data_IF_596647696000
#
_entry.id   IF_596647696000
#
_cell.length_a   1.000
_cell.length_b   1.000
_cell.length_c   1.000
_cell.angle_alpha   90.00
_cell.angle_beta   90.00
_cell.angle_gamma   90.00
#
_symmetry.space_group_name_H-M   'P 1'
#
loop_
_entity.id
_entity.type
_entity.pdbx_description
1 polymer ?
#
# COMPACT_ATOMS: atom_id res chain seq x y z
N UNK A 1 3.18 -11.81 -56.60
CA UNK A 1 2.14 -12.27 -55.75
C UNK A 1 2.66 -13.27 -55.06
N UNK A 2 2.79 -14.59 -56.13
CA UNK A 2 3.30 -16.10 -55.75
C UNK A 2 3.66 -16.56 -54.07
N UNK A 3 5.05 -15.48 -54.35
CA UNK A 3 5.60 -15.63 -53.13
C UNK A 3 5.24 -15.35 -51.92
N UNK A 4 4.43 -14.23 -52.10
CA UNK A 4 3.87 -13.49 -51.01
C UNK A 4 2.85 -14.11 -50.07
N UNK A 5 2.11 -15.30 -50.83
CA UNK A 5 0.95 -15.67 -50.57
C UNK A 5 1.63 -17.23 -49.78
N UNK A 6 3.01 -17.86 -50.06
CA UNK A 6 3.52 -18.52 -49.91
C UNK A 6 4.13 -18.87 -48.89
N UNK A 7 4.82 -17.28 -48.34
CA UNK A 7 5.34 -17.06 -46.92
C UNK A 7 3.84 -16.81 -45.56
N UNK A 8 3.14 -16.34 -46.50
CA UNK A 8 1.92 -16.37 -45.45
C UNK A 8 0.74 -17.35 -44.97
N UNK A 9 1.20 -18.39 -46.12
CA UNK A 9 0.45 -19.87 -46.22
C UNK A 9 1.60 -20.37 -44.83
N UNK A 10 2.98 -20.54 -45.21
CA UNK A 10 3.54 -21.27 -44.47
C UNK A 10 3.58 -20.57 -43.06
N UNK A 11 3.98 -19.63 -42.46
CA UNK A 11 3.19 -18.46 -41.50
C UNK A 11 2.11 -18.91 -41.05
N UNK A 12 1.26 -19.49 -41.57
CA UNK A 12 -0.22 -19.97 -40.97
C UNK A 12 0.15 -21.31 -40.23
N UNK A 13 0.89 -22.11 -41.39
CA UNK A 13 0.63 -23.76 -40.89
C UNK A 13 1.81 -23.78 -39.88
N UNK A 14 2.85 -22.96 -39.69
CA UNK A 14 3.85 -22.58 -38.45
C UNK A 14 2.98 -22.48 -37.42
N UNK A 15 2.14 -21.38 -37.33
CA UNK A 15 1.47 -20.66 -36.45
C UNK A 15 0.35 -21.69 -35.60
N UNK A 16 -0.84 -22.81 -36.61
CA UNK A 16 -1.56 -23.88 -36.12
C UNK A 16 -0.82 -25.14 -35.89
N UNK A 17 0.84 -25.04 -35.99
CA UNK A 17 1.19 -26.36 -35.20
C UNK A 17 1.87 -25.97 -34.33
N UNK A 18 2.21 -24.94 -33.89
CA UNK A 18 2.60 -24.15 -32.51
C UNK A 18 1.11 -24.22 -31.46
N UNK A 19 0.03 -23.75 -32.41
CA UNK A 19 -1.21 -23.90 -31.81
C UNK A 19 -1.19 -25.46 -31.13
N UNK A 20 -1.18 -26.64 -32.06
CA UNK A 20 -1.92 -27.44 -31.54
C UNK A 20 -0.62 -28.20 -30.59
N UNK A 21 0.54 -28.58 -30.92
CA UNK A 21 1.62 -28.51 -30.00
C UNK A 21 1.25 -28.18 -28.86
N UNK A 22 0.52 -26.83 -28.90
CA UNK A 22 0.57 -26.14 -27.35
C UNK A 22 -0.57 -26.86 -26.42
N UNK A 23 -1.82 -26.91 -27.51
CA UNK A 23 -2.99 -27.98 -26.64
C UNK A 23 -2.52 -28.40 -26.40
N UNK A 24 -1.68 -29.71 -27.25
CA UNK A 24 -1.60 -30.93 -26.70
C UNK A 24 -0.59 -30.93 -25.38
N UNK A 25 0.31 -30.23 -25.17
CA UNK A 25 0.93 -29.68 -24.10
C UNK A 25 0.29 -29.46 -22.73
N UNK A 26 -0.82 -28.70 -22.81
CA UNK A 26 -2.01 -28.15 -22.06
C UNK A 26 -2.60 -29.31 -21.64
N UNK A 27 -3.19 -30.22 -22.44
CA UNK A 27 -3.70 -31.55 -22.31
C UNK A 27 -2.92 -32.09 -21.83
N UNK A 28 -1.54 -32.66 -21.66
CA UNK A 28 -0.62 -33.64 -21.29
C UNK A 28 -0.35 -33.23 -19.67
N UNK A 29 -0.05 -31.80 -19.39
CA UNK A 29 -0.12 -31.51 -18.62
C UNK A 29 -1.49 -31.69 -17.17
N UNK A 30 -2.35 -31.81 -17.58
CA UNK A 30 -3.58 -32.31 -16.83
C UNK A 30 -3.82 -34.05 -16.37
N UNK A 31 -2.90 -34.42 -16.81
CA UNK A 31 -2.61 -36.25 -16.67
C UNK A 31 -1.26 -36.51 -15.89
N UNK A 32 -1.13 -35.71 -14.62
CA UNK A 32 -0.09 -36.35 -14.16
C UNK A 32 -0.58 -36.91 -12.67
N UNK A 33 -0.91 -38.34 -12.38
CA UNK A 33 -0.96 -39.50 -11.55
C UNK A 33 0.02 -39.26 -10.50
N UNK A 34 -0.25 -38.51 -9.32
CA UNK A 34 0.39 -38.42 -8.43
C UNK A 34 -0.83 -38.57 -7.44
N UNK A 35 -0.52 -39.18 -6.19
CA UNK A 35 -1.27 -38.97 -5.15
C UNK A 35 -2.61 -38.46 -4.87
N UNK A 36 -3.99 -38.67 -4.75
CA UNK A 36 -5.35 -37.73 -5.18
C UNK A 36 -4.97 -36.45 -3.98
N UNK A 37 -4.12 -35.73 -4.23
CA UNK A 37 -4.87 -34.01 -3.75
C UNK A 37 -5.91 -34.15 -3.67
N UNK A 38 -6.98 -34.05 -3.06
CA UNK A 38 -7.90 -33.18 -3.34
C UNK A 38 -7.89 -31.17 -3.70
N UNK A 39 -7.28 -30.98 -4.62
CA UNK A 39 -7.30 -29.56 -4.99
C UNK A 39 -8.69 -29.10 -4.75
N UNK A 40 -8.19 -27.44 -3.79
CA UNK A 40 -9.48 -26.80 -4.09
C UNK A 40 -10.94 -26.38 -5.33
N UNK A 41 -11.67 -26.48 -5.25
CA UNK A 41 -12.94 -26.29 -6.37
C UNK A 41 -12.02 -25.11 -7.69
N UNK A 42 -12.11 -25.11 -8.53
CA UNK A 42 -11.51 -24.35 -9.49
C UNK A 42 -12.62 -24.47 -10.80
N UNK A 43 -12.99 -22.48 -11.38
CA UNK A 43 -13.46 -22.46 -12.49
C UNK A 43 -13.00 -23.10 -13.18
N UNK A 44 -13.60 -22.91 -14.47
CA UNK A 44 -13.42 -23.46 -15.84
C UNK A 44 -12.36 -22.39 -16.06
N UNK A 45 -10.88 -22.93 -16.48
CA UNK A 45 -9.72 -22.05 -16.93
C UNK A 45 -9.74 -22.23 -18.73
N UNK A 46 -8.97 -20.62 -19.16
CA UNK A 46 -8.83 -20.85 -20.31
C UNK A 46 -7.44 -21.17 -20.89
N UNK A 47 -7.31 -21.36 -21.93
CA UNK A 47 -5.64 -21.58 -22.45
C UNK A 47 -4.60 -20.37 -21.71
N UNK A 48 -3.39 -20.63 -21.66
CA UNK A 48 -2.44 -19.78 -21.65
C UNK A 48 -2.99 -18.53 -20.07
N UNK A 49 -3.76 -17.88 -20.20
CA UNK A 49 -4.62 -16.88 -19.29
C UNK A 49 -4.99 -17.51 -17.80
N UNK A 50 -5.36 -18.67 -18.14
CA UNK A 50 -5.94 -18.73 -16.69
C UNK A 50 -7.36 -18.34 -16.65
N UNK A 51 -7.34 -17.93 -15.51
CA UNK A 51 -8.87 -17.10 -14.90
C UNK A 51 -8.53 -15.78 -14.80
N UNK A 52 -7.68 -15.13 -15.91
CA UNK A 52 -7.81 -13.45 -15.73
C UNK A 52 -9.19 -13.10 -16.31
N UNK A 53 -9.47 -13.67 -17.30
CA UNK A 53 -10.96 -13.48 -18.26
C UNK A 53 -12.14 -13.17 -17.11
N UNK A 54 -11.93 -13.64 -15.97
CA UNK A 54 -12.95 -14.38 -14.70
C UNK A 54 -12.56 -11.98 -14.15
N UNK A 55 -11.49 -11.81 -14.24
CA UNK A 55 -11.04 -10.82 -13.07
C UNK A 55 -11.28 -9.79 -13.81
N UNK A 56 -12.26 -9.17 -13.54
CA UNK A 56 -12.82 -7.19 -13.20
C UNK A 56 -12.10 -6.57 -12.93
N UNK A 57 -12.17 -5.13 -12.94
CA UNK A 57 -10.96 -4.06 -12.75
C UNK A 57 -11.32 -4.22 -11.32
N UNK A 58 -12.17 -4.49 -10.59
CA UNK A 58 -11.99 -4.56 -8.94
C UNK A 58 -11.83 -6.00 -8.80
N UNK A 59 -10.88 -6.05 -8.51
CA UNK A 59 -10.30 -7.35 -7.78
C UNK A 59 -10.80 -7.95 -6.96
N UNK A 60 -11.56 -7.28 -5.40
CA UNK A 60 -11.89 -7.94 -4.52
C UNK A 60 -13.42 -8.36 -4.99
N UNK A 61 -13.99 -7.46 -5.77
CA UNK A 61 -15.63 -8.00 -6.05
C UNK A 61 -15.63 -9.01 -7.01
N UNK A 62 -14.39 -9.07 -7.93
CA UNK A 62 -14.29 -10.46 -8.87
C UNK A 62 -14.46 -11.90 -8.02
N UNK A 63 -13.50 -11.62 -7.04
CA UNK A 63 -12.61 -12.72 -6.32
C UNK A 63 -13.99 -13.20 -5.16
N UNK A 64 -14.63 -12.05 -5.06
CA UNK A 64 -15.77 -12.54 -3.83
C UNK A 64 -17.19 -13.28 -4.68
N UNK A 65 -17.58 -12.75 -5.85
CA UNK A 65 -18.55 -13.55 -7.24
C UNK A 65 -18.05 -15.00 -7.14
N UNK A 66 -16.63 -14.92 -7.67
CA UNK A 66 -16.40 -16.08 -7.78
C UNK A 66 -16.75 -17.07 -6.26
N UNK A 67 -15.66 -16.99 -5.17
CA UNK A 67 -16.13 -17.38 -3.82
C UNK A 67 -17.91 -17.99 -3.53
N UNK A 68 -18.28 -16.62 -4.02
CA UNK A 68 -19.99 -16.97 -3.46
C UNK A 68 -20.35 -18.26 -4.22
N UNK A 69 -19.96 -18.08 -5.70
CA UNK A 69 -20.02 -19.56 -6.56
C UNK A 69 -19.59 -20.76 -6.56
N UNK A 70 -18.33 -21.10 -6.25
CA UNK A 70 -17.56 -21.79 -6.19
C UNK A 70 -17.19 -22.54 -4.65
N UNK A 71 -17.25 -21.47 -3.64
CA UNK A 71 -16.81 -21.89 -2.48
C UNK A 71 -15.98 -21.36 -1.73
N UNK A 72 -15.93 -21.30 -0.21
CA UNK A 72 -14.73 -20.04 0.34
C UNK A 72 -13.33 -20.45 -0.12
N UNK A 73 -12.91 -21.65 -0.53
CA UNK A 73 -11.39 -21.99 -1.05
C UNK A 73 -11.65 -22.60 -1.88
N UNK A 74 -10.61 -21.51 -3.35
CA UNK A 74 -10.98 -21.50 -4.44
C UNK A 74 -9.33 -21.70 -5.28
N UNK A 75 -9.03 -22.58 -6.12
CA UNK A 75 -7.97 -21.85 -7.03
C UNK A 75 -8.31 -21.51 -7.98
N UNK A 76 -7.19 -20.57 -8.05
CA UNK A 76 -7.20 -19.74 -9.57
C UNK A 76 -5.47 -19.94 -10.11
N UNK A 77 -5.71 -20.67 -11.57
CA UNK A 77 -4.53 -19.88 -12.60
C UNK A 77 -4.80 -18.47 -12.72
N UNK A 78 -3.23 -18.08 -13.06
CA UNK A 78 -2.96 -16.74 -13.12
C UNK A 78 -2.14 -16.38 -14.04
N UNK A 79 -2.36 -16.39 -15.33
CA UNK A 79 -1.56 -16.96 -16.30
C UNK A 79 -0.70 -17.88 -16.01
N UNK A 80 0.63 -17.82 -15.84
CA UNK A 80 1.58 -19.35 -15.04
C UNK A 80 1.15 -19.28 -13.90
N UNK A 81 0.51 -18.27 -13.51
CA UNK A 81 0.98 -18.41 -11.66
C UNK A 81 -0.18 -19.29 -11.35
N UNK A 82 -0.37 -19.83 -9.90
CA UNK A 82 -1.37 -20.39 -9.47
C UNK A 82 -2.11 -19.80 -7.90
N UNK A 83 -2.96 -19.18 -7.58
CA UNK A 83 -3.11 -18.41 -6.29
C UNK A 83 -4.37 -19.32 -6.39
N UNK A 84 -4.44 -19.08 -4.38
CA UNK A 84 -5.55 -19.76 -3.92
C UNK A 84 -6.29 -18.50 -2.86
N UNK A 85 -8.04 -18.76 -2.92
CA UNK A 85 -8.16 -17.00 -2.60
C UNK A 85 -9.44 -18.21 -1.62
N UNK A 86 -8.97 -17.50 -0.16
CA UNK A 86 -9.16 -17.61 1.12
C UNK A 86 -10.45 -16.40 1.34
N UNK A 87 -11.74 -17.46 1.70
CA UNK A 87 -12.65 -16.45 2.02
C UNK A 87 -13.78 -16.92 2.99
N UNK A 88 -13.02 -17.72 3.89
CA UNK A 88 -13.85 -18.07 5.28
C UNK A 88 -12.83 -17.47 6.49
N UNK A 89 -13.32 -17.20 7.36
CA UNK A 89 -12.83 -17.20 8.63
C UNK A 89 -11.82 -18.50 8.92
N UNK A 90 -12.36 -19.35 9.41
CA UNK A 90 -11.91 -20.25 10.23
C UNK A 90 -10.65 -20.51 9.31
N UNK A 91 -10.93 -20.40 7.59
CA UNK A 91 -9.72 -21.08 6.69
C UNK A 91 -8.50 -20.33 6.72
N UNK A 92 -9.17 -18.95 6.99
CA UNK A 92 -7.88 -17.36 7.08
C UNK A 92 -7.06 -17.37 8.35
N UNK A 93 -7.77 -18.12 9.98
CA UNK A 93 -6.96 -18.19 10.19
C UNK A 93 -6.29 -19.66 10.54
N UNK A 94 -6.65 -20.60 9.91
CA UNK A 94 -6.03 -21.81 9.94
C UNK A 94 -4.41 -21.41 8.87
N UNK A 95 -4.36 -20.54 7.64
CA UNK A 95 -3.45 -20.06 6.84
C UNK A 95 -2.44 -19.05 7.42
N UNK A 96 -3.37 -17.72 8.21
CA UNK A 96 -2.55 -17.02 8.78
C UNK A 96 -1.82 -17.07 10.27
N UNK A 97 -2.71 -18.12 11.38
CA UNK A 97 -2.14 -18.47 12.36
C UNK A 97 -1.61 -19.82 12.91
N UNK A 98 -2.47 -20.71 12.45
CA UNK A 98 -2.35 -22.45 13.42
C UNK A 98 -1.33 -22.93 12.12
N UNK A 99 -1.32 -22.64 10.49
CA UNK A 99 -0.20 -23.18 9.97
C UNK A 99 0.82 -21.72 9.29
N UNK A 100 0.54 -20.61 9.76
CA UNK A 100 1.55 -19.51 9.00
C UNK A 100 3.10 -19.58 8.75
N UNK A 101 3.66 -20.50 9.63
CA UNK A 101 4.94 -20.84 8.90
C UNK A 101 5.65 -21.39 7.17
N UNK A 102 4.16 -22.24 7.04
CA UNK A 102 4.26 -22.84 5.32
C UNK A 102 3.94 -21.39 4.64
N UNK A 103 2.73 -20.19 5.08
CA UNK A 103 2.79 -19.65 4.39
C UNK A 103 2.94 -17.90 4.36
N UNK A 104 4.29 -18.03 5.43
CA UNK A 104 4.73 -16.39 5.23
C UNK A 104 5.04 -16.15 4.71
N UNK A 105 5.91 -16.73 3.36
CA UNK A 105 6.86 -16.36 2.32
C UNK A 105 5.63 -15.52 1.53
N UNK A 106 6.39 -13.96 1.03
CA UNK A 106 5.64 -13.61 -0.03
C UNK A 106 5.94 -13.30 -1.30
N UNK A 107 5.12 -13.43 -2.44
CA UNK A 107 5.37 -13.57 -3.70
C UNK A 107 6.77 -12.18 -3.95
N UNK A 108 7.97 -12.69 -4.57
CA UNK A 108 8.57 -11.79 -4.72
C UNK A 108 8.95 -11.97 -6.28
N UNK A 109 8.72 -10.15 -6.51
CA UNK A 109 8.28 -10.20 -8.30
C UNK A 109 10.19 -10.12 -8.68
N UNK A 110 9.80 -11.05 -9.96
CA UNK A 110 11.66 -11.00 -10.54
C UNK A 110 11.47 -9.92 -10.99
N UNK A 111 11.51 -8.88 -10.38
CA UNK A 111 11.97 -7.22 -11.39
C UNK A 111 14.10 -6.94 -10.65
N UNK A 112 14.44 -8.15 -11.05
CA UNK A 112 15.97 -8.66 -10.59
C UNK A 112 17.07 -7.00 -10.80
N UNK A 113 16.36 -7.01 -12.64
CA UNK A 113 17.26 -6.23 -12.88
C UNK A 113 16.71 -4.52 -13.41
N UNK A 114 15.37 -4.41 -12.93
CA UNK A 114 15.18 -2.71 -12.29
C UNK A 114 15.21 -2.26 -10.97
N UNK A 115 14.52 -2.71 -10.11
CA UNK A 115 14.81 -2.66 -8.52
C UNK A 115 15.97 -2.44 -8.18
N UNK A 116 16.43 -1.52 -7.81
CA UNK A 116 17.40 -0.55 -7.13
C UNK A 116 17.97 -1.39 -5.45
N UNK A 117 16.50 -1.40 -5.46
CA UNK A 117 16.67 -2.04 -3.77
C UNK A 117 16.51 -3.80 -3.41
N UNK A 118 16.44 -4.25 -4.57
CA UNK A 118 16.19 -5.85 -4.55
C UNK A 118 17.07 -6.22 -3.10
N UNK A 119 16.17 -7.25 -2.65
CA UNK A 119 16.88 -8.06 -1.21
C UNK A 119 16.64 -6.91 -0.41
N UNK A 120 16.69 -5.67 -0.41
CA UNK A 120 16.67 -4.47 1.07
C UNK A 120 15.37 -4.02 1.56
N UNK A 121 14.53 -4.67 0.64
CA UNK A 121 13.03 -4.14 1.11
C UNK A 121 12.24 -5.13 2.39
N UNK A 122 11.88 -4.31 3.59
CA UNK A 122 11.25 -5.05 4.54
C UNK A 122 9.79 -6.01 4.19
N UNK A 123 9.42 -5.14 3.27
CA UNK A 123 7.83 -5.78 3.33
C UNK A 123 7.60 -6.71 2.47
N UNK A 124 8.40 -6.90 1.29
CA UNK A 124 8.45 -8.38 0.61
C UNK A 124 9.83 -9.42 0.96
N UNK A 125 10.46 -9.06 1.92
CA UNK A 125 11.27 -10.34 2.36
C UNK A 125 10.99 -11.24 2.96
N UNK A 126 11.94 -12.46 2.39
CA UNK A 126 11.76 -13.70 2.86
C UNK A 126 11.27 -13.72 4.18
N UNK A 127 10.80 -14.89 5.10
CA UNK A 127 11.17 -14.67 6.72
C UNK A 127 12.64 -15.50 6.85
N UNK A 128 13.21 -14.55 6.87
CA UNK A 128 14.55 -14.75 7.20
C UNK A 128 15.07 -13.57 9.00
N UNK A 129 16.00 -14.13 8.85
CA UNK A 129 16.87 -13.12 10.27
C UNK A 129 16.51 -11.69 10.28
N UNK A 130 16.85 -11.50 9.03
CA UNK A 130 16.49 -9.53 8.37
C UNK A 130 15.25 -9.65 8.79
N UNK A 131 14.17 -9.91 8.10
CA UNK A 131 13.09 -9.73 8.12
C UNK A 131 12.51 -9.37 9.58
N UNK A 132 12.89 -10.70 10.38
CA UNK A 132 12.80 -10.78 11.79
C UNK A 132 13.66 -9.83 12.64
N UNK A 133 14.57 -9.23 12.54
CA UNK A 133 15.14 -8.18 12.64
C UNK A 133 14.40 -7.05 12.62
N UNK A 134 14.48 -6.25 11.26
CA UNK A 134 13.21 -5.04 10.84
C UNK A 134 12.30 -5.03 11.28
N UNK A 135 11.11 -6.34 11.65
CA UNK A 135 9.74 -6.54 12.21
C UNK A 135 10.25 -5.93 13.68
N UNK A 136 11.22 -6.78 14.21
CA UNK A 136 11.23 -6.23 15.89
C UNK A 136 11.41 -5.03 15.61
N UNK A 137 12.46 -4.43 15.34
CA UNK A 137 12.88 -3.33 15.12
C UNK A 137 11.72 -1.87 15.14
N UNK A 138 10.52 -2.21 13.84
CA UNK A 138 9.75 -1.69 13.79
C UNK A 138 8.70 -1.43 15.15
N UNK A 139 8.49 -2.96 15.70
CA UNK A 139 7.53 -2.93 16.36
C UNK A 139 8.71 -2.22 18.07
N UNK A 140 9.47 -2.37 18.26
CA UNK A 140 10.21 -2.50 19.92
C UNK A 140 10.79 -0.70 19.70
N UNK A 141 11.71 -0.51 18.77
CA UNK A 141 11.78 1.04 18.68
C UNK A 141 11.17 2.48 17.66
N UNK A 142 11.17 1.73 16.25
CA UNK A 142 10.37 3.01 15.02
C UNK A 142 9.01 3.12 15.53
N UNK A 143 7.83 2.12 15.53
CA UNK A 143 6.65 2.57 15.65
C UNK A 143 6.12 2.04 16.93
N UNK A 144 7.05 1.73 17.92
CA UNK A 144 5.95 1.49 19.26
C UNK A 144 5.41 2.66 19.85
N UNK A 145 5.02 3.11 20.83
CA UNK A 145 3.77 3.51 21.70
C UNK A 145 4.40 4.90 21.88
N UNK A 146 5.85 4.88 22.91
CA UNK A 146 6.30 5.76 23.20
C UNK A 146 7.24 6.72 22.13
N UNK A 147 7.79 6.09 21.17
CA UNK A 147 7.89 6.60 20.05
C UNK A 147 7.03 7.48 19.12
N UNK A 148 5.72 6.89 19.16
CA UNK A 148 4.65 7.70 18.63
C UNK A 148 4.23 8.87 19.30
N UNK A 149 4.38 8.77 20.71
CA UNK A 149 3.96 9.70 21.86
C UNK A 149 4.53 10.51 21.74
N UNK A 150 6.12 10.62 21.59
CA UNK A 150 6.95 11.73 21.55
C UNK A 150 6.97 12.61 19.84
N UNK A 151 6.43 11.95 19.14
CA UNK A 151 6.19 12.54 17.66
C UNK A 151 4.76 12.66 17.66
N UNK A 152 4.38 13.09 18.67
CA UNK A 152 2.41 13.39 19.17
C UNK A 152 2.08 14.65 18.50
N UNK A 153 3.28 15.68 18.78
CA UNK A 153 3.01 17.28 18.38
C UNK A 153 3.48 17.50 16.71
N UNK A 154 3.98 16.44 15.95
CA UNK A 154 4.17 16.58 14.57
C UNK A 154 2.38 16.13 13.82
N UNK A 155 2.25 15.46 14.48
CA UNK A 155 0.63 14.84 14.02
C UNK A 155 -0.68 15.77 14.28
N UNK A 156 -0.19 16.27 15.59
CA UNK A 156 -1.48 17.57 15.99
C UNK A 156 -1.09 18.83 14.83
N UNK A 157 0.21 19.61 14.82
CA UNK A 157 0.27 20.14 13.94
C UNK A 157 0.21 20.26 12.12
N UNK A 158 0.28 18.70 11.82
CA UNK A 158 -0.68 18.63 10.62
C UNK A 158 -1.99 18.15 10.47
N UNK A 159 -2.60 18.17 11.43
CA UNK A 159 -3.72 17.92 11.34
C UNK A 159 -4.59 19.60 11.59
N UNK A 160 -3.97 20.39 12.28
CA UNK A 160 -4.49 21.43 12.78
C UNK A 160 -4.07 22.16 10.72
N UNK A 161 -3.26 21.79 10.51
CA UNK A 161 -3.30 23.00 9.12
C UNK A 161 -4.22 21.71 8.09
N UNK A 162 -4.47 20.84 8.24
CA UNK A 162 -5.93 20.12 7.78
C UNK A 162 -7.18 20.79 7.89
N UNK A 163 -7.37 21.05 9.25
CA UNK A 163 -8.63 21.88 9.76
C UNK A 163 -8.64 23.22 9.22
N UNK A 164 -7.34 24.23 9.39
CA UNK A 164 -7.37 25.56 9.14
C UNK A 164 -7.49 25.70 6.78
N UNK A 165 -7.11 24.64 6.70
CA UNK A 165 -7.30 24.55 5.78
C UNK A 165 -9.05 24.10 5.15
N UNK A 166 -9.46 23.33 5.72
CA UNK A 166 -10.80 23.05 5.46
C UNK A 166 -12.07 24.12 5.74
N UNK A 167 -11.52 24.76 6.51
CA UNK A 167 -12.13 26.03 7.47
C UNK A 167 -12.10 27.25 6.21
N UNK A 168 -11.07 27.26 5.82
CA UNK A 168 -10.73 28.02 4.54
C UNK A 168 -11.29 28.28 3.14
N UNK A 169 -11.69 26.72 3.20
CA UNK A 169 -12.72 26.13 2.10
C UNK A 169 -13.56 26.38 2.56
N UNK A 170 -14.33 26.06 3.71
CA UNK A 170 -16.15 25.98 3.91
C UNK A 170 -16.71 27.88 4.12
N UNK A 171 -15.36 28.78 4.77
CA UNK A 171 -15.58 30.33 4.43
C UNK A 171 -15.77 30.84 3.08
N UNK A 172 -15.40 30.21 2.11
CA UNK A 172 -15.05 30.28 0.35
C UNK A 172 -17.05 29.55 -0.03
N UNK A 173 -17.17 28.99 0.43
CA UNK A 173 -17.81 28.09 0.13
C UNK A 173 -17.64 26.67 -1.01
N UNK A 174 -16.39 26.19 -1.07
CA UNK A 174 -15.66 26.10 -2.23
C UNK A 174 -15.79 24.26 -1.74
N UNK A 175 -15.74 23.40 -2.60
CA UNK A 175 -15.91 22.09 -2.59
C UNK A 175 -14.24 21.59 -2.46
N UNK A 176 -13.85 20.58 -1.86
CA UNK A 176 -12.28 20.13 -2.15
C UNK A 176 -12.65 18.05 -2.01
N UNK A 177 -11.40 17.52 -2.75
CA UNK A 177 -11.51 16.82 -2.45
C UNK A 177 -10.82 16.10 -1.20
N UNK A 178 -11.40 15.40 -0.41
CA UNK A 178 -10.95 14.80 0.70
C UNK A 178 -10.07 14.03 0.76
N UNK A 179 -9.93 13.06 -0.36
CA UNK A 179 -8.76 12.13 -0.15
C UNK A 179 -7.58 13.14 -0.50
N UNK A 180 -7.56 14.11 -1.25
CA UNK A 180 -6.08 14.32 -1.53
C UNK A 180 -5.56 15.48 -0.54
N UNK A 181 -6.61 16.06 0.30
CA UNK A 181 -6.09 16.66 1.27
C UNK A 181 -6.01 15.76 2.75
N UNK A 182 -6.14 14.57 2.77
CA UNK A 182 -5.57 13.37 4.00
C UNK A 182 -4.75 13.24 3.39
N UNK A 183 -4.12 12.64 2.39
CA UNK A 183 -3.38 11.94 1.70
C UNK A 183 -2.19 12.63 1.69
N UNK A 184 -2.09 14.31 1.62
CA UNK A 184 -0.77 15.24 1.80
C UNK A 184 -0.84 15.28 3.37
N UNK A 185 -1.76 15.42 4.43
CA UNK A 185 -2.09 15.05 5.90
C UNK A 185 -0.84 14.06 6.51
N UNK A 186 -1.45 12.71 5.81
CA UNK A 186 -0.70 11.98 6.32
C UNK A 186 0.98 11.63 6.09
N UNK A 187 1.15 12.00 4.38
CA UNK A 187 2.40 12.19 3.60
C UNK A 187 3.14 13.20 4.29
N UNK A 188 3.12 14.13 5.15
CA UNK A 188 3.41 14.97 6.14
C UNK A 188 3.45 14.55 6.99
N UNK A 189 2.76 13.96 7.88
CA UNK A 189 3.15 13.41 9.06
C UNK A 189 3.80 11.85 9.03
N UNK A 190 3.96 11.22 7.94
CA UNK A 190 4.84 10.42 7.59
C UNK A 190 6.41 11.06 7.35
N UNK A 191 6.65 11.79 6.62
CA UNK A 191 7.70 12.89 6.48
C UNK A 191 8.68 13.27 7.38
N UNK A 192 7.76 13.62 8.24
CA UNK A 192 7.91 14.72 10.04
C UNK A 192 8.84 13.25 10.41
N UNK A 193 7.56 12.41 10.85
CA UNK A 193 8.12 11.37 11.69
C UNK A 193 9.51 10.43 11.48
N UNK A 194 9.34 10.42 9.82
CA UNK A 194 10.38 9.36 9.35
C UNK A 194 11.84 10.69 9.09
N UNK A 195 12.01 11.55 9.02
CA UNK A 195 13.54 12.11 7.85
C UNK A 195 13.08 13.40 8.18
N UNK A 196 12.31 14.03 9.09
CA UNK A 196 11.81 15.40 9.58
C UNK A 196 11.77 16.36 7.91
N UNK A 197 11.15 16.26 7.22
CA UNK A 197 10.76 16.57 6.33
C UNK A 197 9.44 16.92 5.80
N UNK A 198 8.81 17.71 5.56
CA UNK A 198 7.67 18.29 4.89
C UNK A 198 6.91 18.70 3.61
N UNK A 199 5.98 18.55 3.08
CA UNK A 199 5.28 19.33 2.30
C UNK A 199 5.13 20.53 2.09
N UNK A 200 5.93 21.48 1.78
CA UNK A 200 5.56 22.90 1.11
C UNK A 200 4.41 23.70 0.24
N UNK A 201 3.92 24.15 0.45
CA UNK A 201 2.94 24.91 -0.48
C UNK A 201 3.52 25.86 -1.91
N UNK A 202 3.40 25.19 -2.91
CA UNK A 202 3.78 26.43 -4.46
C UNK A 202 5.00 27.10 -4.34
N UNK A 203 6.14 26.37 -3.35
CA UNK A 203 7.27 26.56 -3.56
C UNK A 203 8.66 25.78 -4.25
N UNK A 204 9.66 26.12 -5.03
CA UNK A 204 10.46 25.40 -5.96
C UNK A 204 11.27 24.35 -5.24
N UNK A 205 11.50 23.95 -3.71
CA UNK A 205 12.07 23.23 -3.12
C UNK A 205 10.96 22.23 -2.10
N UNK A 206 10.11 21.42 -2.31
CA UNK A 206 9.15 20.72 -1.76
C UNK A 206 9.31 18.79 -1.98
N UNK A 207 10.82 18.38 -0.58
CA UNK A 207 11.22 17.21 -1.36
C UNK A 207 9.78 16.13 -0.77
N UNK A 208 8.75 16.48 -0.20
CA UNK A 208 8.20 15.51 0.57
C UNK A 208 6.90 15.57 -0.34
N UNK A 209 7.09 16.29 -1.48
CA UNK A 209 5.86 16.24 -2.67
C UNK A 209 6.29 15.51 -3.25
N UNK A 210 7.78 15.87 -3.65
CA UNK A 210 8.66 14.80 -4.67
C UNK A 210 8.87 13.27 -4.22
N UNK A 211 8.67 13.16 -3.06
CA UNK A 211 9.07 11.71 -2.59
C UNK A 211 7.86 11.49 -2.62
N UNK A 212 6.36 12.20 -2.11
CA UNK A 212 4.99 11.55 -2.19
C UNK A 212 4.65 11.09 -4.06
N UNK A 213 5.17 12.02 -5.03
CA UNK A 213 4.63 11.75 -6.12
C UNK A 213 5.74 10.60 -6.66
N UNK A 214 6.95 10.35 -6.33
CA UNK A 214 7.81 9.01 -6.59
C UNK A 214 7.55 8.16 -6.09
N UNK A 215 6.90 7.74 -4.94
CA UNK A 215 6.65 6.73 -4.09
C UNK A 215 5.03 6.27 -4.48
N UNK A 216 4.20 7.02 -5.19
CA UNK A 216 3.15 7.20 -6.15
C UNK A 216 3.36 6.44 -7.41
N UNK A 217 4.31 6.78 -7.88
CA UNK A 217 5.02 6.28 -9.11
C UNK A 217 5.43 4.88 -8.89
N UNK A 218 6.52 4.19 -8.05
CA UNK A 218 6.69 3.48 -7.81
C UNK A 218 5.47 2.34 -7.24
N UNK A 219 4.62 2.48 -6.57
CA UNK A 219 3.50 2.07 -6.55
C UNK A 219 3.14 1.40 -7.75
N UNK A 220 3.05 2.43 -8.56
CA UNK A 220 1.54 2.07 -9.78
C UNK A 220 2.58 1.00 -10.84
N UNK A 221 3.78 1.43 -10.99
CA UNK A 221 4.69 0.76 -11.52
C UNK A 221 4.88 -0.72 -11.29
N UNK A 222 5.55 -1.13 -10.29
CA UNK A 222 5.40 -2.25 -9.22
C UNK A 222 4.11 -2.79 -9.36
N UNK A 223 2.69 -2.72 -9.23
CA UNK A 223 1.65 -3.03 -9.72
C UNK A 223 1.65 -3.47 -10.95
N UNK A 224 2.09 -2.45 -11.87
CA UNK A 224 2.08 -3.03 -13.55
C UNK A 224 2.90 -4.30 -13.56
N UNK A 225 4.16 -3.91 -13.23
CA UNK A 225 4.51 -5.12 -13.21
C UNK A 225 4.56 -6.31 -12.68
N UNK A 226 4.20 -6.69 -11.71
CA UNK A 226 3.62 -7.36 -10.96
C UNK A 226 2.14 -7.94 -11.92
N UNK A 227 1.85 -7.55 -12.08
CA UNK A 227 0.53 -8.16 -13.93
C UNK A 227 1.21 -8.41 -14.66
N UNK A 228 2.19 -7.89 -14.82
CA UNK A 228 3.01 -8.87 -16.15
C UNK A 228 3.81 -10.08 -16.02
N UNK A 229 3.80 -10.68 -14.62
CA UNK A 229 4.43 -11.82 -13.92
C UNK A 229 3.40 -12.70 -14.44
N UNK A 230 2.22 -12.61 -14.75
CA UNK A 230 1.73 -13.54 -15.06
C UNK A 230 1.98 -13.96 -16.86
N UNK A 231 2.53 -13.23 -17.25
CA UNK A 231 3.21 -13.83 -18.65
C UNK A 231 4.48 -14.83 -19.07
N UNK A 232 4.82 -14.52 -17.61
CA UNK A 232 5.78 -15.70 -17.41
C UNK A 232 6.89 -14.88 -17.84
N UNK A 233 7.72 -16.26 -18.95
CA UNK A 233 9.42 -15.39 -19.54
C UNK A 233 9.20 -14.41 -20.52
N UNK A 234 7.98 -13.91 -20.80
CA UNK A 234 7.81 -12.21 -21.33
C UNK A 234 8.04 -11.25 -20.69
N UNK A 235 7.94 -11.37 -19.43
CA UNK A 235 7.90 -10.59 -18.13
C UNK A 235 9.10 -9.68 -18.33
N UNK A 236 10.25 -10.49 -18.74
CA UNK A 236 11.46 -10.29 -18.52
C UNK A 236 12.11 -9.13 -19.89
N UNK A 237 11.05 -9.13 -21.31
CA UNK A 237 11.33 -8.33 -21.92
C UNK A 237 11.17 -6.46 -21.95
N UNK A 238 10.18 -6.18 -20.44
CA UNK A 238 9.55 -5.13 -20.17
C UNK A 238 9.46 -4.22 -22.21
N UNK A 239 8.26 -5.00 -22.09
CA UNK A 239 7.74 -4.52 -23.70
C UNK A 239 7.04 -3.25 -23.47
N UNK A 240 6.23 -2.87 -22.34
CA UNK A 240 6.15 -1.47 -22.02
C UNK A 240 6.83 -0.17 -21.32
N UNK A 241 8.06 -0.60 -20.96
CA UNK A 241 8.95 0.32 -20.46
C UNK A 241 8.81 0.39 -18.96
N UNK A 242 8.32 -0.30 -18.42
CA UNK A 242 7.67 0.00 -16.74
C UNK A 242 8.90 -0.14 -15.99
N UNK A 243 9.20 -1.37 -16.34
CA UNK A 243 11.12 -1.36 -16.15
C UNK A 243 11.38 -0.19 -15.51
N UNK A 244 12.31 0.19 -16.81
CA UNK A 244 12.69 1.62 -17.04
C UNK A 244 12.33 2.84 -16.24
N UNK A 245 11.48 3.07 -16.84
CA UNK A 245 10.57 3.95 -15.51
C UNK A 245 10.46 3.33 -13.93
N UNK A 246 10.28 2.42 -13.63
CA UNK A 246 10.89 2.52 -12.18
C UNK A 246 11.88 2.17 -11.81
N UNK A 247 13.10 2.35 -12.39
CA UNK A 247 14.31 2.52 -12.08
C UNK A 247 14.90 3.86 -12.12
N UNK A 248 14.48 4.07 -13.39
CA UNK A 248 14.37 6.13 -12.88
C UNK A 248 13.76 6.74 -11.81
N UNK A 249 12.42 6.27 -11.38
CA UNK A 249 11.72 6.21 -10.51
C UNK A 249 12.47 6.19 -8.56
N UNK A 250 13.09 4.91 -8.96
CA UNK A 250 14.02 4.77 -7.47
C UNK A 250 14.89 5.49 -7.65
N UNK A 251 15.81 5.59 -8.73
CA UNK A 251 16.84 6.74 -8.58
C UNK A 251 16.98 7.95 -8.44
N UNK A 252 15.45 8.57 -9.00
CA UNK A 252 15.06 9.67 -8.02
C UNK A 252 15.36 10.59 -6.80
N UNK A 253 14.13 8.66 -5.88
CA UNK A 253 14.34 8.80 -5.04
C UNK A 253 15.31 8.31 -3.88
N UNK A 254 16.49 7.18 -4.34
CA UNK A 254 17.57 7.25 -3.67
C UNK A 254 18.28 8.27 -3.44
N UNK A 255 18.69 9.39 -4.70
CA UNK A 255 19.51 10.63 -4.32
C UNK A 255 18.48 11.55 -3.20
N UNK A 256 17.71 11.90 -3.15
CA UNK A 256 16.51 12.36 -2.41
C UNK A 256 16.69 12.09 -0.57
N UNK A 257 16.85 10.74 -0.86
CA UNK A 257 16.92 10.37 0.78
C UNK A 257 18.38 10.02 0.82
N UNK A 258 19.41 9.84 0.10
CA UNK A 258 20.99 9.86 -0.08
C UNK A 258 20.91 11.63 0.92
N UNK A 259 20.57 12.77 0.16
CA UNK A 259 20.48 14.14 0.56
C UNK A 259 20.12 14.13 2.30
N UNK A 260 18.87 13.48 2.56
CA UNK A 260 18.22 13.67 4.00
C UNK A 260 19.38 12.99 4.60
N UNK A 261 20.16 11.64 4.11
CA UNK A 261 21.05 10.97 5.43
C UNK A 261 22.40 11.83 5.73
N UNK A 262 22.93 12.88 4.80
CA UNK A 262 23.54 13.77 4.74
C UNK A 262 23.29 14.81 5.52
N UNK A 263 22.31 15.26 5.34
CA UNK A 263 21.78 16.16 6.67
C UNK A 263 21.65 15.82 7.82
N UNK A 264 21.29 14.71 8.13
CA UNK A 264 21.50 13.69 9.46
C UNK A 264 22.75 13.98 10.17
N UNK A 265 23.50 13.56 9.24
CA UNK A 265 24.83 12.86 9.66
C UNK A 265 25.54 14.16 9.67
N UNK A 266 25.38 15.52 9.46
CA UNK A 266 26.05 16.77 9.84
C UNK A 266 25.31 17.23 10.66
N UNK A 267 23.84 17.12 11.14
CA UNK A 267 23.64 18.22 12.50
C UNK A 267 24.14 16.96 13.80
N UNK A 268 24.47 16.09 13.47
CA UNK A 268 24.99 15.26 14.50
C UNK A 268 26.57 15.45 15.09
N UNK A 269 26.85 16.05 13.96
CA UNK A 269 28.52 16.12 13.62
C UNK A 269 28.64 17.52 14.83
N UNK A 270 27.55 18.48 14.61
CA UNK A 270 27.59 20.15 14.80
C UNK A 270 27.36 19.87 16.19
N UNK A 271 26.64 18.60 16.70
CA UNK A 271 26.26 18.68 18.57
C UNK A 271 25.14 19.80 18.33
N UNK A 272 24.12 19.53 17.67
CA UNK A 272 23.01 20.63 17.60
C UNK A 272 22.03 19.83 18.33
N UNK A 273 21.79 20.25 19.64
CA UNK A 273 20.40 20.11 20.61
C UNK A 273 19.26 19.64 19.25
N UNK A 274 18.69 18.70 19.33
CA UNK A 274 17.31 18.47 18.37
C UNK A 274 16.09 18.79 19.30
N UNK A 275 15.36 20.26 18.71
CA UNK A 275 14.31 20.33 19.26
C UNK A 275 12.91 18.99 19.22
N UNK A 276 13.10 18.81 18.92
CA UNK A 276 11.87 17.88 18.35
C UNK A 276 12.41 16.14 18.66
N UNK A 277 13.43 15.58 19.22
CA UNK A 277 13.49 14.24 19.43
C UNK A 277 14.61 13.64 18.62
N UNK A 278 14.32 12.47 18.41
CA UNK A 278 15.11 11.65 17.23
C UNK A 278 13.74 11.05 16.51
N UNK A 279 13.90 11.20 15.09
CA UNK A 279 13.56 10.37 14.12
C UNK A 279 13.58 9.42 13.61
N UNK A 280 13.04 8.66 13.08
CA UNK A 280 13.59 7.32 12.27
C UNK A 280 14.72 6.76 11.93
N UNK A 281 14.82 7.98 10.81
CA UNK A 281 16.31 8.29 10.42
C UNK A 281 17.60 7.73 11.52
N UNK A 282 17.34 8.91 12.64
CA UNK A 282 18.58 9.00 13.37
C UNK A 282 18.50 7.50 14.08
N UNK A 283 17.58 7.13 14.17
CA UNK A 283 17.41 5.91 15.14
C UNK A 283 18.16 4.22 14.26
N UNK A 284 17.69 4.78 13.06
CA UNK A 284 17.93 3.82 11.99
C UNK A 284 19.68 3.92 11.91
N UNK A 285 20.45 5.17 11.58
CA UNK A 285 21.57 5.66 11.30
C UNK A 285 22.39 5.07 13.01
N UNK A 286 21.86 5.40 13.33
CA UNK A 286 22.59 4.94 15.24
C UNK A 286 22.49 3.40 15.20
N UNK A 287 21.58 2.88 14.81
CA UNK A 287 21.99 1.19 14.66
C UNK A 287 23.02 0.80 13.75
N UNK A 288 22.70 1.43 12.55
CA UNK A 288 23.68 1.32 11.40
C UNK A 288 25.15 1.54 11.92
N UNK A 289 25.58 2.14 12.90
CA UNK A 289 27.26 2.72 13.12
C UNK A 289 27.07 1.67 14.59
N UNK A 290 26.13 1.25 15.31
CA UNK A 290 26.64 0.72 16.95
C UNK A 290 27.20 -0.51 16.38
N UNK A 291 28.48 -0.79 16.93
CA UNK A 291 29.30 -1.89 16.67
C UNK A 291 29.02 -3.07 17.29
N UNK A 292 27.88 -3.21 18.00
CA UNK A 292 27.22 -4.28 18.69
C UNK A 292 25.93 -5.04 18.09
N UNK A 293 25.33 -4.09 17.38
CA UNK A 293 24.24 -4.04 16.87
C UNK A 293 24.03 -5.51 16.06
N UNK A 294 22.42 -6.14 16.61
CA UNK A 294 22.49 -7.55 16.43
C UNK A 294 22.20 -8.00 14.97
N UNK A 295 22.41 -6.57 13.66
CA UNK A 295 22.54 -7.11 12.31
C UNK A 295 22.57 -5.50 12.13
N UNK A 296 24.19 -5.38 10.90
CA UNK A 296 24.07 -3.75 10.81
C UNK A 296 23.30 -3.60 9.63
N UNK A 297 23.00 -2.79 9.83
CA UNK A 297 21.41 -2.29 8.34
C UNK A 297 23.04 -1.65 7.71
N UNK A 298 22.52 -1.73 6.47
CA UNK A 298 23.54 -1.22 5.27
C UNK A 298 22.93 0.50 5.15
N UNK A 299 23.40 1.34 4.07
CA UNK A 299 22.65 2.22 3.49
C UNK A 299 21.13 1.82 2.83
N UNK A 300 21.40 1.08 1.79
CA UNK A 300 20.94 0.64 0.60
C UNK A 300 19.33 0.33 1.66
N UNK A 301 19.49 -0.62 2.88
CA UNK A 301 18.64 -0.84 3.29
C UNK A 301 17.93 -0.35 4.64
N UNK A 302 18.59 0.88 4.95
CA UNK A 302 17.50 2.82 5.41
C UNK A 302 16.59 2.60 4.44
N UNK A 303 17.26 2.90 3.22
CA UNK A 303 17.01 3.87 2.04
C UNK A 303 15.40 3.20 1.95
N UNK A 304 15.48 1.44 1.87
CA UNK A 304 14.35 0.54 0.93
C UNK A 304 13.48 0.74 2.40
N UNK A 305 13.76 0.46 3.12
CA UNK A 305 12.96 0.78 4.53
C UNK A 305 11.68 1.83 4.63
N UNK A 306 12.56 3.48 3.90
CA UNK A 306 12.06 4.38 3.97
C UNK A 306 11.01 4.52 2.81
N UNK A 307 11.26 3.73 1.76
CA UNK A 307 10.30 3.33 0.39
C UNK A 307 9.25 2.80 1.09
N UNK A 308 9.29 1.81 1.92
CA UNK A 308 8.34 1.09 2.26
C UNK A 308 7.46 1.18 3.31
N UNK A 309 7.60 1.95 4.30
CA UNK A 309 6.99 2.36 5.33
C UNK A 309 5.97 4.14 4.69
N UNK A 310 6.85 4.75 3.57
CA UNK A 310 6.05 5.51 2.61
C UNK A 310 4.73 5.01 2.07
N UNK A 311 5.20 4.47 1.21
CA UNK A 311 4.26 3.23 0.24
C UNK A 311 3.31 2.27 1.22
N UNK A 312 3.62 2.21 2.20
CA UNK A 312 2.32 1.71 3.04
C UNK A 312 1.66 2.30 4.44
N UNK A 313 2.30 3.10 4.46
CA UNK A 313 1.71 4.44 5.68
C UNK A 313 0.44 5.31 5.14
N UNK A 314 0.79 5.63 3.63
CA UNK A 314 0.37 6.98 2.94
C UNK A 314 -1.43 6.48 2.66
N UNK A 315 -1.75 5.96 1.55
CA UNK A 315 -2.35 5.12 0.86
C UNK A 315 -3.40 4.68 1.64
N UNK A 316 -3.15 3.78 2.64
CA UNK A 316 -4.25 3.03 3.05
C UNK A 316 -4.70 4.04 4.18
N UNK A 317 -3.79 5.31 5.22
CA UNK A 317 -4.84 5.66 6.20
C UNK A 317 -5.53 6.88 5.46
N UNK A 318 -4.82 7.47 4.45
CA UNK A 318 -5.99 8.54 3.64
C UNK A 318 -7.15 7.87 2.99
N UNK A 319 -7.41 6.63 2.90
CA UNK A 319 -8.42 5.77 2.00
C UNK A 319 -9.18 5.05 2.91
N UNK A 320 -8.51 4.50 4.39
CA UNK A 320 -9.30 4.26 5.58
C UNK A 320 -10.49 5.73 5.96
N UNK A 321 -9.68 6.77 5.89
CA UNK A 321 -10.31 7.88 6.27
C UNK A 321 -11.50 8.39 5.12
N UNK A 322 -11.03 8.53 3.97
CA UNK A 322 -11.98 8.83 3.30
C UNK A 322 -13.46 7.90 2.81
N UNK A 323 -13.22 6.16 3.51
CA UNK A 323 -14.63 5.54 3.35
C UNK A 323 -15.20 5.79 4.23
N UNK A 324 -14.46 6.02 5.57
CA UNK A 324 -14.71 6.42 7.30
C UNK A 324 -16.24 7.51 7.03
N UNK A 325 -15.42 8.56 6.40
CA UNK A 325 -16.49 10.23 6.13
C UNK A 325 -17.43 9.49 5.32
N UNK A 326 -17.09 9.42 3.91
CA UNK A 326 -18.02 8.61 3.18
C UNK A 326 -19.05 7.70 3.68
N UNK A 327 -18.89 6.75 4.01
CA UNK A 327 -20.05 6.13 4.95
C UNK A 327 -20.86 6.96 6.32
N UNK A 328 -20.26 7.57 6.89
CA UNK A 328 -20.68 8.44 8.19
C UNK A 328 -21.84 9.63 7.35
N UNK A 329 -21.37 9.95 6.25
CA UNK A 329 -22.44 10.88 5.21
C UNK A 329 -23.25 10.23 5.05
N UNK A 330 -23.49 9.06 4.42
CA UNK A 330 -24.32 8.18 3.85
C UNK A 330 -25.28 7.58 5.32
N UNK A 331 -24.82 7.44 6.38
CA UNK A 331 -24.73 6.20 7.52
C UNK A 331 -24.76 6.70 8.76
N UNK A 332 -25.02 7.69 9.58
CA UNK A 332 -24.44 8.23 10.78
C UNK A 332 -24.47 7.31 11.93
N UNK A 333 -25.33 6.44 12.02
CA UNK A 333 -25.38 5.71 12.97
C UNK A 333 -24.60 4.26 12.90
N UNK A 334 -23.78 3.57 12.07
CA UNK A 334 -23.29 2.27 11.75
C UNK A 334 -21.72 1.94 12.14
N UNK A 335 -21.35 3.56 12.46
CA UNK A 335 -19.61 3.20 12.54
C UNK A 335 -18.94 2.31 13.63
N UNK A 336 -19.53 2.44 14.66
CA UNK A 336 -19.14 1.50 16.06
C UNK A 336 -19.25 0.49 15.86
N UNK A 337 -20.50 -0.18 15.29
CA UNK A 337 -20.60 -1.76 15.05
C UNK A 337 -19.89 -2.40 14.22
N UNK A 338 -19.28 -2.08 13.03
CA UNK A 338 -18.63 -1.99 11.94
C UNK A 338 -17.09 -2.53 12.14
N UNK A 339 -16.67 -1.89 13.35
CA UNK A 339 -15.53 -1.54 14.09
C UNK A 339 -15.24 -2.94 14.93
N UNK A 340 -16.31 -2.78 15.60
CA UNK A 340 -16.25 -3.77 16.52
C UNK A 340 -16.45 -5.66 16.06
N UNK A 341 -17.14 -5.78 14.97
CA UNK A 341 -17.59 -6.76 14.18
C UNK A 341 -16.09 -7.17 13.87
N UNK A 342 -15.35 -6.33 13.25
CA UNK A 342 -13.89 -6.95 11.88
C UNK A 342 -12.95 -7.37 13.17
N UNK A 343 -12.86 -6.42 14.82
CA UNK A 343 -11.76 -6.84 15.08
C UNK A 343 -11.80 -8.00 16.75
N UNK A 344 -13.44 -7.94 16.00
CA UNK A 344 -13.81 -9.47 17.33
C UNK A 344 -13.18 -10.71 16.19
N UNK A 345 -13.42 -10.75 15.16
CA UNK A 345 -13.31 -11.82 14.23
C UNK A 345 -11.51 -12.09 14.05
N UNK A 346 -10.58 -10.69 13.34
CA UNK A 346 -9.26 -11.43 12.73
C UNK A 346 -8.26 -10.33 14.06
N UNK A 347 -8.50 -9.79 15.04
CA UNK A 347 -7.54 -9.25 15.36
C UNK A 347 -6.85 -7.86 15.09
N UNK A 348 -6.10 -6.89 15.58
CA UNK A 348 -5.44 -6.34 14.90
C UNK A 348 -3.99 -6.42 14.72
N UNK A 349 -3.57 -7.51 14.34
CA UNK A 349 -2.29 -8.40 14.54
C UNK A 349 -2.55 -9.54 14.16
N UNK A 350 -2.95 -9.74 12.94
CA UNK A 350 -3.30 -11.33 12.76
C UNK A 350 -1.84 -12.04 12.22
N UNK A 351 -1.20 -12.95 12.79
CA UNK A 351 0.20 -13.96 12.25
C UNK A 351 1.40 -13.27 12.33
N UNK A 352 2.81 -13.75 11.71
CA UNK A 352 3.88 -13.13 11.96
C UNK A 352 4.17 -11.84 11.32
N UNK A 353 2.83 -11.74 9.91
CA UNK A 353 2.72 -10.75 9.06
C UNK A 353 2.16 -9.67 9.35
N UNK A 354 1.12 -9.95 10.48
CA UNK A 354 0.77 -8.07 10.83
C UNK A 354 1.34 -7.06 10.90
N UNK A 355 0.75 -6.30 10.44
CA UNK A 355 0.97 -4.38 10.16
C UNK A 355 1.92 -4.60 11.25
N UNK A 356 2.96 -3.58 10.97
CA UNK A 356 3.93 -3.06 12.17
C UNK A 356 3.48 -1.52 12.37
N UNK A 357 2.75 -1.34 11.41
CA UNK A 357 2.21 0.57 11.40
C UNK A 357 0.77 0.62 12.21
N UNK A 358 0.36 -0.63 12.05
CA UNK A 358 -1.09 -0.70 13.23
C UNK A 358 -1.42 0.73 13.71
N UNK A 359 -0.29 0.78 14.79
CA UNK A 359 0.08 2.01 16.11
C UNK A 359 -0.80 3.22 15.42
N UNK A 360 0.16 3.51 14.51
CA UNK A 360 0.45 4.58 13.82
C UNK A 360 -0.87 5.08 12.98
N UNK A 361 -1.00 4.13 12.31
CA UNK A 361 -2.30 4.15 11.52
C UNK A 361 -3.86 4.39 11.99
N UNK A 362 -3.57 3.61 13.33
CA UNK A 362 -5.13 3.71 14.10
C UNK A 362 -4.72 5.14 14.50
N UNK A 363 -3.51 5.96 15.49
CA UNK A 363 -3.64 7.28 15.79
C UNK A 363 -3.50 7.95 15.03
N UNK A 364 -3.76 7.78 13.53
CA UNK A 364 -3.51 9.14 12.71
C UNK A 364 -5.07 9.15 12.19
N UNK A 365 -6.08 8.13 11.54
CA UNK A 365 -6.89 7.48 10.98
C UNK A 365 -8.43 8.00 12.20
N UNK A 366 -8.11 7.65 13.75
CA UNK A 366 -8.81 7.52 14.62
C UNK A 366 -9.18 8.96 14.63
N UNK A 367 -7.69 9.98 14.91
CA UNK A 367 -7.92 11.45 15.52
C UNK A 367 -8.10 12.52 14.29
N UNK A 368 -8.13 11.69 12.86
CA UNK A 368 -8.49 12.98 11.94
C UNK A 368 -9.74 12.33 11.47
N UNK A 369 -10.26 11.42 11.75
CA UNK A 369 -12.08 10.84 11.83
C UNK A 369 -12.85 11.71 12.99
N UNK A 370 -12.02 11.55 13.93
CA UNK A 370 -12.99 12.27 15.20
C UNK A 370 -12.54 13.97 15.11
N UNK A 371 -11.87 14.75 14.42
CA UNK A 371 -11.66 16.26 13.87
C UNK A 371 -12.60 16.38 13.49
N UNK A 372 -12.32 15.97 12.12
CA UNK A 372 -13.72 16.03 10.79
C UNK A 372 -14.61 16.29 10.94
N UNK A 373 -15.25 15.25 12.13
CA UNK A 373 -16.58 14.88 12.79
C UNK A 373 -17.28 16.11 13.58
N UNK A 374 -15.98 16.57 14.31
CA UNK A 374 -16.41 17.57 15.31
C UNK A 374 -16.20 19.25 14.73
N UNK A 375 -15.14 18.96 14.12
CA UNK A 375 -15.30 20.21 13.05
C UNK A 375 -16.32 20.57 12.10
N UNK A 376 -16.78 19.65 11.42
CA UNK A 376 -17.52 19.95 9.91
C UNK A 376 -18.59 18.96 9.88
N UNK A 377 -19.40 19.63 9.53
CA UNK A 377 -20.70 19.01 8.34
C UNK A 377 -20.70 19.00 7.43
N UNK A 378 -20.84 18.11 6.77
CA UNK A 378 -20.19 17.43 4.81
C UNK A 378 -21.64 17.54 4.49
N UNK A 379 -21.54 18.24 3.51
CA UNK A 379 -22.50 17.50 1.91
C UNK A 379 -21.75 17.55 0.65
N UNK A 380 -22.39 16.32 0.05
CA UNK A 380 -22.32 15.64 -1.07
C UNK A 380 -21.97 16.82 -2.32
N UNK A 381 -21.23 16.84 -3.14
CA UNK A 381 -21.13 17.87 -4.48
C UNK A 381 -21.81 17.32 -5.51
N UNK A 382 -22.03 15.94 -5.63
CA UNK A 382 -22.38 15.64 -7.27
C UNK A 382 -24.44 14.81 -6.61
N UNK A 383 -24.82 15.48 -5.37
CA UNK A 383 -26.05 14.38 -4.91
C UNK A 383 -26.42 14.68 -3.47
N UNK A 384 -27.50 13.93 -3.04
CA UNK A 384 -27.99 13.66 -1.88
C UNK A 384 -26.90 12.45 -1.00
N UNK A 385 -26.07 11.57 -1.73
CA UNK A 385 -25.59 11.00 -1.26
C UNK A 385 -24.06 10.41 -1.64
N UNK A 386 -23.72 10.07 -1.16
CA UNK A 386 -21.49 9.94 -2.10
C UNK A 386 -21.87 8.35 -2.70
N UNK A 387 -21.22 8.28 -4.05
CA UNK A 387 -21.07 7.48 -4.47
C UNK A 387 -20.28 6.53 -3.93
N UNK A 388 -20.71 5.34 -3.28
CA UNK A 388 -19.62 4.20 -3.03
C UNK A 388 -18.88 3.23 -3.88
N UNK A 389 -18.88 3.38 -5.17
CA UNK A 389 -18.64 2.46 -6.13
C UNK A 389 -17.04 2.13 -5.69
N UNK A 390 -16.58 0.89 -5.34
CA UNK A 390 -14.90 0.62 -5.62
C UNK A 390 -14.23 0.91 -7.07
N UNK A 391 -13.25 1.35 -6.42
CA UNK A 391 -12.06 1.57 -7.25
C UNK A 391 -11.06 0.55 -7.79
N UNK A 392 -10.63 0.82 -9.01
CA UNK A 392 -9.57 -0.38 -9.15
C UNK A 392 -7.87 0.22 -8.85
N UNK A 393 -7.37 -0.77 -8.47
CA UNK A 393 -6.22 -0.93 -7.51
C UNK A 393 -5.64 -1.78 -6.92
N UNK A 394 -4.36 -1.80 -6.02
CA UNK A 394 -3.82 -2.39 -5.21
C UNK A 394 -4.73 -2.60 -3.61
N UNK A 395 -4.74 -1.04 -3.64
CA UNK A 395 -5.81 -0.51 -2.49
C UNK A 395 -7.06 0.01 -3.00
N UNK A 396 -8.36 -0.55 -2.18
CA UNK A 396 -9.59 -0.63 -2.55
C UNK A 396 -10.29 0.92 -2.15
N UNK A 397 -9.17 1.82 -3.21
CA UNK A 397 -10.52 3.26 -3.17
C UNK A 397 -11.49 3.11 -3.64
N UNK A 398 -12.52 4.47 -3.54
CA UNK A 398 -12.99 5.24 -4.47
C UNK A 398 -12.71 5.31 -5.48
N UNK A 399 -14.05 4.83 -6.65
CA UNK A 399 -13.89 5.12 -8.08
C UNK A 399 -14.05 6.14 -8.32
N UNK A 400 -14.38 7.30 -7.59
CA UNK A 400 -14.42 8.42 -7.69
C UNK A 400 -14.37 9.25 -6.64
N UNK A 401 -13.01 10.36 -6.72
CA UNK A 401 -13.12 11.24 -5.49
C UNK A 401 -13.85 11.95 -4.75
N UNK A 402 -13.95 11.66 -3.68
CA UNK A 402 -14.65 12.56 -2.49
C UNK A 402 -14.55 13.64 -2.32
N UNK A 403 -15.70 14.28 -3.35
CA UNK A 403 -15.82 15.50 -3.46
C UNK A 403 -17.13 16.33 -2.40
N UNK A 404 -16.31 17.31 -1.61
CA UNK A 404 -17.43 17.46 -0.56
C UNK A 404 -17.31 18.96 -0.18
N UNK A 405 -18.54 19.73 0.52
CA UNK A 405 -18.47 20.74 0.55
C UNK A 405 -18.10 20.85 2.49
N UNK A 406 -16.83 20.85 2.88
CA UNK A 406 -17.14 21.16 4.34
C UNK A 406 -17.65 22.66 4.72
N UNK A 407 -18.64 22.20 5.95
CA UNK A 407 -19.32 23.20 6.70
C UNK A 407 -18.89 23.60 7.87
N UNK A 408 -17.81 24.37 7.69
CA UNK A 408 -17.90 24.38 10.02
C UNK A 408 -18.93 24.31 10.72
N UNK A 409 -18.58 23.16 11.51
CA UNK A 409 -19.64 23.42 12.81
C UNK A 409 -18.88 23.62 13.78
N UNK A 410 -17.90 23.75 14.22
CA UNK A 410 -17.19 23.93 15.52
C UNK A 410 -15.40 24.41 14.50
N UNK A 411 -14.85 26.04 15.00
CA UNK A 411 -13.48 26.27 14.79
C UNK A 411 -12.87 26.45 16.21
N UNK A 412 -11.86 25.18 16.51
CA UNK A 412 -11.75 24.98 17.30
C UNK A 412 -10.65 26.04 17.97
N UNK A 413 -9.98 26.69 16.73
CA UNK A 413 -9.12 27.71 16.68
C UNK A 413 -9.52 29.30 17.53
N UNK A 414 -11.04 29.68 17.52
CA UNK A 414 -11.92 30.71 18.36
C UNK A 414 -11.97 30.31 19.60
N UNK A 415 -11.90 28.88 20.17
CA UNK A 415 -13.04 28.32 21.03
C UNK A 415 -11.49 28.52 21.83
N UNK A 416 -10.28 28.74 21.88
CA UNK A 416 -9.19 28.31 22.86
C UNK A 416 -8.88 26.62 23.12
N UNK A 417 -9.17 25.67 22.36
CA UNK A 417 -9.55 24.34 22.58
C UNK A 417 -8.11 24.04 22.10
N UNK A 418 -7.14 23.32 22.92
CA UNK A 418 -6.25 22.54 22.43
C UNK A 418 -6.14 21.61 21.87
N UNK A 419 -6.09 20.93 20.88
CA UNK A 419 -6.44 19.19 20.13
C UNK A 419 -5.56 18.90 20.86
N UNK A 420 -4.53 19.05 21.91
CA UNK A 420 -3.79 17.90 22.50
C UNK A 420 -4.40 17.37 23.33
N UNK A 421 -5.82 17.38 23.98
CA UNK A 421 -6.12 16.56 25.17
C UNK A 421 -7.90 16.05 24.62
N UNK A 422 -7.64 14.81 24.58
CA UNK A 422 -9.21 13.73 24.85
C UNK A 422 -9.76 13.84 26.00
N UNK A 423 -10.78 13.98 25.77
CA UNK A 423 -11.38 13.98 27.02
C UNK A 423 -11.67 12.45 27.33
#
# INVERSE_FOLDING_TARGET
MAIIDGFLFFSFMVSIWFFCTFILKSLKNHTCSGTKIRHPPSPPALPIIGHLHLLGSVLGTSLHSLAQRYGPFIQLRMGVSTCYVVSDAEIAKEVLKTNEMNFVSRLQFDTTDCNIYEGSGFITAPYNAYWRFMKKLCMTRLLNTSQINQLVHLREDEMKKLVESMISISERGESCDLRQAIMTMTNNVICRMSMSTRCLGDGANNEAREIKDLVLQVSLLGGKLSAGNVLGPLAKLDLFGYGRQLRIALDKFDRLVERIIKEHEEKEMEGTVRSEGMDLMDILLEISRDPNAEMKLTKKEIKAFFLDIMMAGTDTSAISVQWVIAELINHPKVFKKLRDEINSVVGPNSGRRGCPGVTLALAVVQSSVAVLVQCFDWKAKDGEKIDMQEGSGFSMGMAKPLVCYPITHMNPFELGLDMAEPE
#
